data_IF_714047363880
#
_entry.id   IF_714047363880
#
_cell.length_a   1.000
_cell.length_b   1.000
_cell.length_c   1.000
_cell.angle_alpha   90.00
_cell.angle_beta   90.00
_cell.angle_gamma   90.00
#
_symmetry.space_group_name_H-M   'P 1'
#
loop_
_entity.id
_entity.type
_entity.pdbx_description
1 polymer ?
#
# COMPACT_ATOMS: atom_id res chain seq x y z
N UNK A 1 17.49 -31.49 8.15
CA UNK A 1 16.10 -31.34 7.54
C UNK A 1 16.31 -30.50 6.21
N UNK A 2 16.37 -30.85 4.87
CA UNK A 2 16.65 -29.93 4.18
C UNK A 2 15.27 -28.96 4.16
N UNK A 3 15.52 -27.66 4.04
CA UNK A 3 14.96 -26.68 4.18
C UNK A 3 14.42 -26.71 2.90
N UNK A 4 12.51 -26.35 3.20
CA UNK A 4 11.47 -26.34 1.87
C UNK A 4 11.94 -24.96 0.82
N UNK A 5 12.07 -25.50 -0.33
CA UNK A 5 11.96 -24.36 -1.27
C UNK A 5 11.43 -23.74 -1.78
N UNK A 6 11.11 -22.51 -1.86
CA UNK A 6 10.39 -21.60 -2.16
C UNK A 6 10.84 -20.53 -3.59
N UNK A 7 10.04 -20.41 -4.66
CA UNK A 7 10.25 -19.45 -6.02
C UNK A 7 9.12 -18.61 -5.19
N UNK A 8 10.11 -17.32 -4.97
CA UNK A 8 9.62 -15.50 -4.79
C UNK A 8 9.33 -14.85 -6.30
N UNK A 9 8.16 -14.65 -6.73
CA UNK A 9 8.48 -14.38 -7.84
C UNK A 9 7.55 -13.08 -7.37
N UNK A 10 8.28 -11.51 -6.69
CA UNK A 10 7.84 -10.12 -6.57
C UNK A 10 8.24 -9.08 -7.09
N UNK A 11 7.64 -8.39 -6.45
CA UNK A 11 7.95 -6.75 -7.41
C UNK A 11 9.30 -6.05 -5.73
N UNK A 12 10.13 -6.06 -6.92
CA UNK A 12 11.34 -5.48 -5.90
C UNK A 12 11.77 -3.74 -6.38
N UNK A 13 12.63 -2.76 -5.85
CA UNK A 13 13.11 -1.68 -6.10
C UNK A 13 13.95 -2.01 -7.13
N UNK A 14 14.30 -1.08 -7.91
CA UNK A 14 13.35 0.12 -8.68
C UNK A 14 12.14 -0.40 -9.35
N UNK A 15 11.01 0.17 -9.69
CA UNK A 15 10.52 1.80 -8.54
C UNK A 15 10.14 1.17 -7.31
N UNK A 16 10.70 2.71 -6.75
CA UNK A 16 9.70 2.19 -5.19
C UNK A 16 8.71 2.89 -5.08
N UNK A 17 7.77 1.75 -4.73
CA UNK A 17 6.27 1.87 -4.29
C UNK A 17 5.81 0.93 -3.37
N UNK A 18 4.68 1.15 -2.75
CA UNK A 18 4.11 -0.15 -1.55
C UNK A 18 4.29 -1.13 -1.74
N UNK A 19 3.80 -1.69 -3.16
CA UNK A 19 4.14 -3.09 -3.21
C UNK A 19 5.53 -3.94 -3.24
N UNK A 20 6.81 -2.80 -4.17
CA UNK A 20 8.08 -3.00 -3.99
C UNK A 20 8.80 -3.20 -2.48
N UNK A 21 7.89 -2.14 -1.67
CA UNK A 21 8.63 -1.91 -0.29
C UNK A 21 8.90 -3.09 0.19
N UNK A 22 7.43 -3.62 0.05
CA UNK A 22 6.54 -5.26 0.86
C UNK A 22 7.22 -6.19 0.09
N UNK A 23 7.58 -6.10 -0.99
CA UNK A 23 9.23 -7.05 -1.72
C UNK A 23 9.94 -7.13 -0.88
N UNK A 24 10.38 -5.78 -1.05
CA UNK A 24 11.72 -6.11 -0.13
C UNK A 24 11.77 -6.52 1.35
N UNK A 25 10.70 -6.12 1.87
CA UNK A 25 10.82 -6.12 3.30
C UNK A 25 10.70 -8.02 3.28
N UNK A 26 10.00 -9.06 2.38
CA UNK A 26 10.04 -10.15 2.14
C UNK A 26 11.35 -10.97 1.93
N UNK A 27 12.35 -10.48 0.98
CA UNK A 27 13.63 -10.44 0.55
C UNK A 27 14.56 -10.44 1.35
N UNK A 28 14.25 -9.42 2.40
CA UNK A 28 15.16 -9.21 3.33
C UNK A 28 15.20 -9.65 4.51
N UNK A 29 14.04 -10.61 5.09
CA UNK A 29 13.72 -10.92 5.98
C UNK A 29 14.02 -12.39 6.38
N UNK A 30 15.17 -12.17 7.48
CA UNK A 30 15.86 -13.14 7.77
C UNK A 30 15.17 -14.27 8.57
N UNK A 31 13.78 -14.04 9.25
CA UNK A 31 13.16 -14.86 9.42
C UNK A 31 12.83 -16.36 8.55
N UNK A 32 12.15 -15.64 7.44
CA UNK A 32 12.01 -16.32 6.18
C UNK A 32 13.17 -16.96 5.29
N UNK A 33 14.18 -16.27 5.12
CA UNK A 33 14.89 -16.86 4.72
C UNK A 33 16.04 -17.42 5.66
N UNK A 34 16.05 -17.82 6.74
CA UNK A 34 16.80 -18.61 7.64
C UNK A 34 15.44 -20.25 7.37
N UNK A 35 14.48 -19.87 7.39
CA UNK A 35 12.84 -21.11 7.25
C UNK A 35 13.39 -22.00 5.97
N UNK A 36 13.18 -20.86 5.12
CA UNK A 36 13.13 -21.78 3.55
C UNK A 36 14.55 -21.23 2.89
N UNK A 37 14.47 -22.33 1.97
CA UNK A 37 15.99 -22.29 0.57
C UNK A 37 14.91 -21.30 -0.31
N UNK A 38 15.32 -20.26 -0.22
CA UNK A 38 14.91 -19.14 -0.53
C UNK A 38 15.17 -18.41 -2.25
N UNK A 39 14.32 -18.36 -3.32
CA UNK A 39 14.91 -18.39 -4.54
C UNK A 39 13.78 -16.74 -4.75
N UNK A 40 15.01 -15.94 -5.47
CA UNK A 40 13.82 -14.25 -5.48
C UNK A 40 14.03 -14.15 -7.10
N UNK A 41 12.98 -13.61 -7.49
CA UNK A 41 12.86 -13.13 -9.14
C UNK A 41 12.21 -12.12 -9.04
N UNK A 42 12.71 -10.95 -9.63
CA UNK A 42 11.87 -9.51 -9.85
C UNK A 42 10.77 -9.47 -10.83
N UNK A 43 9.84 -9.33 -10.79
CA UNK A 43 8.90 -9.48 -12.30
C UNK A 43 8.81 -7.75 -12.36
N UNK A 44 9.19 -6.88 -11.42
CA UNK A 44 9.17 -5.45 -12.13
C UNK A 44 9.91 -5.59 -13.58
N UNK A 45 9.31 -5.32 -15.12
CA UNK A 45 10.07 -4.62 -15.48
C UNK A 45 10.18 -3.58 -16.19
N UNK A 46 9.80 -2.13 -15.43
CA UNK A 46 9.88 -0.98 -15.40
C UNK A 46 10.99 -0.64 -14.91
N UNK A 47 12.12 0.10 -15.30
CA UNK A 47 13.11 1.17 -14.58
C UNK A 47 12.73 1.90 -13.52
N UNK A 48 11.71 2.85 -14.06
CA UNK A 48 11.05 3.86 -12.93
C UNK A 48 9.94 4.08 -13.25
N UNK A 49 9.26 4.84 -12.02
CA UNK A 49 7.65 5.23 -12.28
C UNK A 49 7.05 5.60 -13.93
N UNK A 50 7.85 6.55 -14.54
CA UNK A 50 7.64 6.74 -15.82
C UNK A 50 7.12 6.13 -17.04
N UNK A 51 8.19 4.96 -16.52
CA UNK A 51 8.55 3.67 -17.64
C UNK A 51 7.22 2.93 -17.66
N UNK A 52 6.41 2.78 -16.41
CA UNK A 52 5.16 2.14 -15.93
C UNK A 52 4.08 2.59 -17.35
N UNK A 53 3.56 1.51 -17.83
CA UNK A 53 2.21 1.61 -19.06
C UNK A 53 2.91 1.81 -20.48
N UNK A 54 4.50 2.31 -20.82
CA UNK A 54 4.82 2.07 -21.77
C UNK A 54 5.16 0.68 -22.28
N UNK A 55 4.11 0.61 -23.21
CA UNK A 55 4.07 -0.75 -24.18
C UNK A 55 5.82 -0.28 -25.42
N UNK A 56 6.15 -1.56 -25.79
CA UNK A 56 7.17 -1.58 -27.00
C UNK A 56 7.40 -2.94 -27.06
N UNK A 57 8.57 -3.66 -28.60
CA UNK A 57 8.75 -4.82 -29.29
C UNK A 57 9.94 -4.96 -27.63
N UNK A 58 10.39 -3.95 -27.28
CA UNK A 58 11.71 -4.58 -26.45
C UNK A 58 11.26 -4.77 -24.98
N UNK A 59 9.73 -4.57 -25.06
CA UNK A 59 9.21 -4.77 -23.23
C UNK A 59 8.67 -6.78 -23.54
N UNK A 60 8.14 -6.30 -24.85
CA UNK A 60 7.90 -7.68 -25.22
C UNK A 60 9.17 -9.10 -25.08
N UNK A 61 9.91 -8.75 -25.69
CA UNK A 61 11.30 -9.31 -25.68
C UNK A 61 11.77 -10.14 -24.27
N UNK A 62 11.75 -8.76 -23.05
CA UNK A 62 12.27 -8.63 -21.91
C UNK A 62 11.24 -9.32 -21.40
N UNK A 63 10.28 -9.46 -21.43
CA UNK A 63 9.19 -10.75 -20.98
C UNK A 63 9.51 -12.00 -21.35
N UNK A 64 9.53 -12.10 -22.69
CA UNK A 64 9.77 -13.34 -22.91
C UNK A 64 10.79 -14.17 -22.16
N UNK A 65 12.03 -13.35 -22.09
CA UNK A 65 13.06 -13.80 -21.41
C UNK A 65 13.09 -14.15 -19.72
N UNK A 66 12.32 -13.05 -19.27
CA UNK A 66 11.64 -13.13 -17.56
C UNK A 66 10.79 -15.12 -17.70
N UNK A 67 9.82 -15.28 -18.50
CA UNK A 67 9.02 -16.44 -18.77
C UNK A 67 10.47 -17.43 -18.74
N UNK A 68 11.05 -17.26 -19.60
CA UNK A 68 12.02 -18.35 -20.05
C UNK A 68 12.76 -18.84 -19.05
N UNK A 69 13.68 -17.62 -18.20
CA UNK A 69 14.47 -17.62 -16.78
C UNK A 69 13.31 -18.56 -15.98
N UNK A 70 12.44 -17.70 -15.51
CA UNK A 70 11.44 -18.91 -14.82
C UNK A 70 11.39 -20.17 -14.86
N UNK A 71 11.09 -20.68 -16.01
CA UNK A 71 11.02 -21.99 -16.58
C UNK A 71 12.56 -22.93 -16.37
N UNK A 72 13.44 -22.13 -16.35
CA UNK A 72 14.48 -22.73 -15.91
C UNK A 72 15.25 -22.69 -14.39
N UNK A 73 14.52 -21.48 -14.17
CA UNK A 73 14.84 -21.52 -12.14
C UNK A 73 14.12 -23.07 -11.45
N UNK A 74 12.53 -22.93 -12.29
CA UNK A 74 11.88 -23.94 -11.37
C UNK A 74 12.61 -25.56 -11.99
N UNK A 75 12.73 -26.19 -12.90
CA UNK A 75 13.80 -26.86 -13.28
C UNK A 75 14.98 -27.46 -12.49
N UNK A 76 15.62 -26.61 -12.26
CA UNK A 76 16.70 -26.51 -11.52
C UNK A 76 16.74 -26.57 -10.07
N UNK A 77 15.87 -25.71 -9.09
CA UNK A 77 15.51 -25.39 -8.17
C UNK A 77 14.98 -26.55 -7.52
N UNK A 78 13.53 -27.08 -8.39
CA UNK A 78 12.52 -28.09 -8.10
C UNK A 78 11.30 -27.57 -6.70
N UNK A 79 10.70 -26.19 -7.14
CA UNK A 79 10.73 -25.40 -5.31
C UNK A 79 9.39 -26.23 -5.33
N UNK A 80 9.19 -26.26 -3.76
CA UNK A 80 7.99 -26.68 -3.08
C UNK A 80 7.05 -25.66 -3.44
N UNK A 81 7.07 -24.89 -3.79
CA UNK A 81 6.09 -23.74 -3.67
C UNK A 81 6.83 -22.92 -4.70
N UNK A 82 5.43 -21.88 -5.22
CA UNK A 82 6.03 -20.28 -6.33
C UNK A 82 5.06 -19.26 -5.21
N UNK A 83 5.58 -18.34 -4.71
CA UNK A 83 4.81 -17.62 -4.21
C UNK A 83 4.80 -16.11 -5.22
N UNK A 84 3.76 -15.27 -5.49
CA UNK A 84 3.65 -14.52 -6.84
C UNK A 84 3.05 -13.56 -5.92
N UNK A 85 3.51 -12.25 -6.32
CA UNK A 85 2.92 -10.57 -6.10
C UNK A 85 2.12 -10.11 -7.79
N UNK A 86 0.98 -10.66 -8.29
CA UNK A 86 0.41 -9.99 -9.29
C UNK A 86 -0.09 -8.63 -9.42
N UNK A 87 -0.31 -8.03 -10.41
CA UNK A 87 -0.83 -7.32 -10.79
C UNK A 87 -2.99 -7.61 -10.63
N UNK A 88 -3.64 -6.97 -10.31
CA UNK A 88 -4.96 -7.16 -10.49
C UNK A 88 -5.68 -7.43 -11.46
N UNK A 89 -5.40 -6.06 -12.49
CA UNK A 89 -6.15 -5.56 -14.04
C UNK A 89 -4.92 -4.88 -14.76
N UNK A 90 -5.88 -4.96 -16.04
CA UNK A 90 -4.85 -3.82 -16.71
C UNK A 90 -4.10 -5.13 -17.47
N UNK A 91 -3.02 -4.57 -18.38
CA UNK A 91 -1.77 -4.88 -18.78
C UNK A 91 -0.74 -5.35 -18.01
N UNK A 92 -0.54 -4.99 -17.02
CA UNK A 92 0.02 -5.48 -15.74
C UNK A 92 -0.95 -7.35 -15.58
N UNK A 93 -1.96 -6.90 -15.83
CA UNK A 93 -2.79 -8.33 -15.29
C UNK A 93 -2.35 -9.52 -16.23
N UNK A 94 -2.50 -9.22 -17.76
CA UNK A 94 -2.30 -10.12 -18.64
C UNK A 94 -1.03 -10.59 -18.44
N UNK A 95 0.53 -9.61 -18.47
CA UNK A 95 1.18 -10.39 -18.11
C UNK A 95 1.67 -11.34 -16.95
N UNK A 96 1.09 -11.02 -16.29
CA UNK A 96 1.13 -11.91 -14.98
C UNK A 96 0.10 -12.99 -14.41
N UNK A 97 -0.76 -13.17 -15.82
CA UNK A 97 -1.81 -14.15 -16.20
C UNK A 97 -0.84 -15.12 -16.93
N UNK A 98 0.04 -14.64 -17.63
CA UNK A 98 1.06 -15.67 -18.27
C UNK A 98 2.01 -16.23 -17.77
N UNK A 99 2.13 -15.58 -16.54
CA UNK A 99 3.26 -15.96 -15.57
C UNK A 99 2.41 -17.05 -14.39
N UNK A 100 1.94 -16.81 -13.91
CA UNK A 100 0.76 -17.95 -13.07
C UNK A 100 0.17 -19.17 -14.15
N UNK A 101 0.07 -18.72 -15.30
CA UNK A 101 -0.49 -20.02 -16.33
C UNK A 101 0.82 -20.64 -16.89
N UNK A 102 1.83 -20.45 -16.55
CA UNK A 102 3.51 -20.95 -16.75
C UNK A 102 3.58 -22.01 -15.48
N UNK A 103 3.51 -21.40 -14.39
CA UNK A 103 3.77 -22.28 -13.19
C UNK A 103 2.57 -22.89 -13.15
N UNK A 104 1.41 -23.51 -13.81
CA UNK A 104 0.25 -23.99 -13.39
C UNK A 104 0.65 -25.05 -14.48
N UNK A 105 1.03 -24.80 -15.74
CA UNK A 105 1.59 -26.01 -16.89
C UNK A 105 2.37 -26.60 -16.24
N UNK A 106 3.36 -25.86 -15.54
CA UNK A 106 4.80 -26.72 -15.03
C UNK A 106 4.21 -27.78 -13.43
N UNK A 107 3.10 -27.41 -13.90
CA UNK A 107 2.74 -28.38 -12.06
C UNK A 107 2.98 -27.88 -10.76
N UNK A 108 3.48 -26.62 -10.62
CA UNK A 108 4.12 -25.70 -9.39
C UNK A 108 2.59 -25.78 -8.37
N UNK A 109 2.72 -25.76 -6.92
CA UNK A 109 1.96 -24.87 -6.00
C UNK A 109 2.22 -23.72 -6.45
N UNK A 110 0.76 -22.89 -5.95
CA UNK A 110 1.18 -21.33 -6.33
C UNK A 110 0.28 -20.67 -5.58
N UNK A 111 1.01 -19.73 -4.56
CA UNK A 111 0.06 -19.29 -3.70
C UNK A 111 0.26 -17.73 -4.15
N UNK A 112 -0.93 -16.34 -4.60
CA UNK A 112 -0.68 -15.24 -4.73
C UNK A 112 -1.05 -14.34 -3.96
N UNK A 113 -0.34 -12.91 -4.14
CA UNK A 113 -0.24 -12.28 -2.42
C UNK A 113 -0.84 -11.10 -3.47
N UNK A 114 -2.17 -10.69 -3.32
CA UNK A 114 -2.38 -8.96 -3.50
C UNK A 114 -2.20 -7.65 -2.85
N UNK A 115 -1.05 -7.31 -3.57
CA UNK A 115 -1.22 -5.30 -3.03
C UNK A 115 -1.48 -4.47 -3.80
N UNK A 116 -2.94 -4.70 -5.11
CA UNK A 116 -3.79 -3.90 -5.32
C UNK A 116 -4.99 -4.89 -5.59
N UNK A 117 -5.94 -3.93 -6.22
CA UNK A 117 -7.37 -4.36 -6.64
C UNK A 117 -8.12 -4.01 -7.47
N UNK A 118 -8.89 -4.45 -8.31
CA UNK A 118 -10.11 -4.16 -9.11
C UNK A 118 -10.04 -5.34 -10.13
N UNK A 119 -10.20 -6.33 -9.44
CA UNK A 119 -10.72 -8.20 -10.66
C UNK A 119 -12.28 -7.00 -10.77
N UNK A 120 -12.83 -7.09 -9.02
CA UNK A 120 -14.35 -6.56 -9.30
C UNK A 120 -14.68 -5.47 -10.39
N UNK A 121 -13.97 -4.96 -10.78
CA UNK A 121 -14.36 -3.69 -12.20
C UNK A 121 -14.49 -4.24 -13.31
N UNK A 122 -13.16 -5.63 -13.19
CA UNK A 122 -13.24 -6.29 -14.80
C UNK A 122 -14.34 -7.41 -15.10
N UNK A 123 -14.33 -8.02 -14.38
CA UNK A 123 -15.33 -9.21 -14.00
C UNK A 123 -16.55 -9.34 -14.88
N UNK A 124 -16.96 -8.02 -15.68
CA UNK A 124 -18.25 -7.72 -16.41
C UNK A 124 -17.92 -7.89 -17.69
N UNK A 125 -15.79 -8.19 -18.15
CA UNK A 125 -16.03 -7.98 -19.47
C UNK A 125 -15.18 -9.35 -19.50
N UNK A 126 -16.05 -9.72 -20.94
CA UNK A 126 -16.14 -11.31 -21.41
C UNK A 126 -14.66 -11.93 -21.44
N UNK A 127 -13.77 -11.33 -21.38
CA UNK A 127 -12.15 -11.74 -21.57
C UNK A 127 -11.90 -12.03 -20.26
N UNK A 128 -12.10 -10.93 -19.46
CA UNK A 128 -11.00 -10.78 -18.09
C UNK A 128 -12.09 -11.32 -17.36
N UNK A 129 -13.27 -11.62 -17.40
CA UNK A 129 -13.98 -12.90 -16.58
C UNK A 129 -13.42 -14.36 -17.00
N UNK A 130 -13.35 -14.61 -18.28
CA UNK A 130 -12.87 -15.88 -18.88
C UNK A 130 -11.09 -15.84 -17.95
N UNK A 131 -10.06 -14.94 -18.07
CA UNK A 131 -9.16 -14.84 -17.83
C UNK A 131 -8.91 -14.95 -15.90
N UNK A 132 -9.88 -14.34 -15.51
CA UNK A 132 -9.92 -14.56 -14.14
C UNK A 132 -10.28 -16.02 -13.27
N UNK A 133 -11.04 -16.67 -14.19
CA UNK A 133 -11.44 -18.23 -14.15
C UNK A 133 -10.66 -19.39 -14.07
N UNK A 134 -9.53 -18.75 -14.98
CA UNK A 134 -8.31 -19.64 -15.52
C UNK A 134 -7.56 -19.16 -14.50
N UNK A 135 -7.36 -18.17 -13.91
CA UNK A 135 -6.08 -17.38 -13.22
C UNK A 135 -6.33 -17.67 -11.69
N UNK A 136 -7.42 -17.64 -11.32
CA UNK A 136 -8.02 -18.46 -9.53
C UNK A 136 -8.16 -19.59 -9.45
N UNK A 137 -8.49 -20.65 -10.36
CA UNK A 137 -8.63 -21.88 -10.36
C UNK A 137 -7.27 -22.74 -9.64
N UNK A 138 -7.84 -23.03 -8.44
CA UNK A 138 -6.59 -23.96 -7.82
C UNK A 138 -5.56 -23.09 -6.98
N UNK A 139 -6.06 -21.58 -6.83
CA UNK A 139 -4.77 -21.21 -6.07
C UNK A 139 -5.37 -20.61 -4.70
N UNK A 140 -4.26 -20.60 -3.93
CA UNK A 140 -4.41 -19.89 -2.51
C UNK A 140 -3.97 -18.27 -2.36
N UNK A 141 -4.79 -17.57 -1.95
CA UNK A 141 -4.59 -16.19 -2.05
C UNK A 141 -4.49 -15.38 -0.79
N UNK A 142 -3.51 -14.61 -0.64
CA UNK A 142 -2.92 -13.50 0.52
C UNK A 142 -3.65 -12.17 -0.03
N UNK A 143 -4.75 -11.54 1.06
CA UNK A 143 -5.13 -10.58 0.85
C UNK A 143 -4.88 -9.46 1.83
N UNK A 144 -4.04 -8.37 1.72
CA UNK A 144 -4.06 -7.22 3.07
C UNK A 144 -5.14 -7.20 4.25
N UNK A 145 -6.37 -7.43 3.85
CA UNK A 145 -7.49 -7.23 4.73
C UNK A 145 -8.71 -8.13 4.53
N UNK A 146 -9.73 -8.19 5.48
CA UNK A 146 -10.94 -8.86 4.64
C UNK A 146 -11.69 -8.27 4.02
N UNK A 147 -11.68 -6.89 4.04
CA UNK A 147 -12.41 -6.44 3.32
C UNK A 147 -12.13 -6.36 1.55
N UNK A 148 -10.66 -6.64 1.29
CA UNK A 148 -10.44 -7.19 -0.37
C UNK A 148 -10.89 -8.09 -0.40
N UNK A 149 -11.16 -8.82 0.43
CA UNK A 149 -12.37 -10.04 -0.19
C UNK A 149 -13.14 -10.25 -1.57
N UNK A 150 -14.30 -8.86 -0.85
CA UNK A 150 -15.47 -8.71 -2.12
C UNK A 150 -14.77 -8.54 -3.46
N UNK A 151 -13.34 -8.11 -4.06
CA UNK A 151 -12.65 -7.90 -4.87
C UNK A 151 -12.84 -9.18 -5.70
N UNK A 152 -12.53 -10.55 -4.97
CA UNK A 152 -12.30 -12.08 -5.74
C UNK A 152 -13.43 -12.61 -5.27
N UNK A 153 -14.06 -12.19 -4.31
CA UNK A 153 -15.08 -13.46 -3.99
C UNK A 153 -16.15 -14.11 -4.90
N UNK A 154 -16.13 -13.94 -6.34
CA UNK A 154 -16.32 -14.61 -7.64
C UNK A 154 -15.82 -15.54 -8.34
N UNK A 155 -14.41 -15.57 -7.98
CA UNK A 155 -13.41 -16.58 -8.54
C UNK A 155 -13.14 -17.58 -6.91
N UNK A 156 -12.82 -16.79 -6.05
CA UNK A 156 -11.93 -17.64 -4.88
C UNK A 156 -12.76 -17.67 -3.81
N UNK A 157 -13.18 -19.03 -3.36
CA UNK A 157 -13.79 -19.44 -2.13
C UNK A 157 -12.95 -18.85 -0.61
N UNK A 158 -13.82 -18.35 0.42
CA UNK A 158 -13.11 -17.99 1.49
C UNK A 158 -11.98 -18.80 2.41
N UNK A 159 -12.35 -19.94 2.29
CA UNK A 159 -11.30 -21.01 2.53
C UNK A 159 -10.37 -21.22 1.78
N UNK A 160 -10.17 -20.79 0.82
CA UNK A 160 -8.70 -20.35 0.15
C UNK A 160 -7.91 -19.18 -0.24
N UNK A 161 -8.24 -18.08 0.94
CA UNK A 161 -7.99 -16.96 1.58
C UNK A 161 -7.33 -16.79 2.66
N UNK A 162 -6.24 -16.33 2.41
CA UNK A 162 -5.28 -15.80 3.84
C UNK A 162 -5.16 -14.30 4.14
N UNK A 163 -5.03 -13.96 5.54
CA UNK A 163 -5.36 -12.61 5.36
C UNK A 163 -3.86 -12.44 5.66
N UNK A 164 -3.29 -11.41 5.53
CA UNK A 164 -1.72 -10.69 6.03
C UNK A 164 -1.97 -9.47 5.43
N UNK A 165 -1.84 -8.57 6.66
CA UNK A 165 -1.54 -7.03 6.75
C UNK A 165 -0.17 -6.84 6.13
N UNK A 166 -0.10 -5.30 5.74
CA UNK A 166 1.41 -4.83 5.73
C UNK A 166 1.82 -5.18 6.86
N UNK A 167 3.09 -5.12 7.01
CA UNK A 167 4.21 -4.55 8.46
C UNK A 167 5.16 -3.31 8.02
N UNK A 168 5.53 -2.89 8.75
CA UNK A 168 6.80 -1.45 8.80
C UNK A 168 7.92 -1.90 9.56
N UNK A 169 8.88 -1.71 9.77
CA UNK A 169 9.96 -1.11 10.44
C UNK A 169 9.36 -0.36 11.75
N UNK A 170 9.57 -1.18 12.62
CA UNK A 170 9.69 0.07 14.01
C UNK A 170 11.08 1.39 13.74
N UNK A 171 10.28 2.57 13.84
CA UNK A 171 11.49 3.87 13.65
C UNK A 171 12.10 3.99 15.62
N UNK A 172 13.06 4.49 16.02
CA UNK A 172 13.15 5.14 16.93
C UNK A 172 12.20 6.53 17.20
N UNK A 173 11.42 6.84 18.16
CA UNK A 173 10.60 7.78 18.52
C UNK A 173 11.87 9.05 18.60
N UNK A 174 11.78 9.99 18.03
CA UNK A 174 12.39 10.71 18.77
C UNK A 174 11.36 12.26 18.73
N UNK A 175 11.69 13.09 20.03
CA UNK A 175 10.73 13.81 21.09
C UNK A 175 10.03 14.57 19.87
N UNK A 176 8.69 14.80 19.90
CA UNK A 176 7.90 15.96 19.72
C UNK A 176 8.15 16.61 20.02
N UNK A 177 8.62 17.84 19.43
CA UNK A 177 8.76 19.37 19.93
C UNK A 177 7.47 19.95 19.31
N UNK A 178 6.65 20.73 21.00
CA UNK A 178 5.76 21.14 20.97
C UNK A 178 5.54 22.73 20.00
N UNK A 179 4.79 22.31 18.98
CA UNK A 179 4.09 23.51 17.88
C UNK A 179 3.38 24.27 18.18
N UNK A 180 3.49 25.66 17.55
CA UNK A 180 2.52 26.71 18.05
C UNK A 180 1.19 26.30 17.24
N UNK A 181 1.38 25.88 16.39
CA UNK A 181 0.45 25.92 14.88
C UNK A 181 0.09 24.69 15.18
N UNK A 182 -1.20 24.09 14.92
CA UNK A 182 -1.79 22.90 14.32
C UNK A 182 -1.15 22.08 12.92
N UNK A 183 -0.12 21.07 13.23
CA UNK A 183 0.29 21.00 11.59
C UNK A 183 -0.36 19.49 11.28
N UNK A 184 -0.87 19.86 10.53
CA UNK A 184 -1.33 18.40 9.27
C UNK A 184 -0.22 17.97 8.20
N UNK A 185 -0.23 16.67 8.30
CA UNK A 185 0.32 16.08 7.17
C UNK A 185 -0.26 15.48 6.00
N UNK A 186 -0.37 15.62 5.33
CA UNK A 186 -0.35 14.82 3.69
C UNK A 186 0.69 14.06 3.22
N UNK A 187 1.01 12.75 2.79
CA UNK A 187 2.29 11.88 2.82
C UNK A 187 2.11 11.39 1.41
N UNK A 188 1.54 10.96 0.54
CA UNK A 188 1.33 10.26 -1.32
C UNK A 188 1.64 11.39 -2.45
N UNK A 189 1.92 10.56 -3.11
CA UNK A 189 2.31 11.20 -4.67
C UNK A 189 1.29 12.06 -5.10
N UNK A 190 1.02 12.96 -5.31
CA UNK A 190 0.65 14.13 -5.77
C UNK A 190 -0.31 14.16 -6.81
N UNK A 191 -1.33 12.71 -6.48
CA UNK A 191 -2.56 12.39 -7.61
C UNK A 191 -3.94 12.95 -6.82
N UNK A 192 -4.97 13.51 -7.80
CA UNK A 192 -6.05 13.82 -7.60
C UNK A 192 -6.86 13.13 -6.47
N UNK A 193 -6.79 11.70 -6.91
CA UNK A 193 -7.55 10.53 -6.21
C UNK A 193 -6.77 9.89 -5.18
N UNK A 194 -6.08 10.79 -4.57
CA UNK A 194 -5.54 10.65 -3.18
C UNK A 194 -5.55 11.76 -2.13
N UNK A 195 -7.24 12.41 -2.85
CA UNK A 195 -7.84 13.01 -2.26
C UNK A 195 -7.08 14.79 -1.71
N UNK A 196 -5.99 15.14 -2.55
CA UNK A 196 -5.17 16.38 -2.82
C UNK A 196 -6.02 17.84 -2.86
N UNK A 197 -7.16 17.64 -3.62
CA UNK A 197 -7.89 18.84 -4.05
C UNK A 197 -9.27 18.63 -2.42
N UNK A 198 -8.99 17.83 -1.94
CA UNK A 198 -10.31 17.76 -0.80
C UNK A 198 -9.83 18.57 0.23
N UNK A 199 -8.29 18.05 1.18
CA UNK A 199 -7.16 18.50 1.60
C UNK A 199 -6.89 19.96 1.89
N UNK A 200 -7.02 20.43 0.21
CA UNK A 200 -6.90 21.79 0.25
C UNK A 200 -7.97 22.51 0.56
N UNK A 201 -9.48 22.40 -0.46
CA UNK A 201 -10.32 22.78 0.51
C UNK A 201 -10.19 22.80 1.51
N UNK A 202 -10.03 21.74 2.44
CA UNK A 202 -10.57 21.75 4.04
C UNK A 202 -10.12 22.61 4.69
N UNK A 203 -8.45 22.95 4.31
CA UNK A 203 -7.44 23.98 4.93
C UNK A 203 -8.41 25.48 4.38
N UNK A 204 -8.89 25.61 3.33
CA UNK A 204 -9.44 26.87 2.57
C UNK A 204 -10.91 26.65 3.85
N UNK A 205 -11.48 26.11 4.58
CA UNK A 205 -12.75 26.23 4.93
C UNK A 205 -11.84 26.50 6.27
N UNK A 206 -10.80 25.89 6.95
CA UNK A 206 -9.93 26.24 8.38
C UNK A 206 -9.56 27.91 8.36
N UNK A 207 -8.93 28.24 6.67
CA UNK A 207 -8.87 29.98 6.99
C UNK A 207 -9.57 30.72 7.00
N UNK A 208 -11.08 30.14 6.54
CA UNK A 208 -12.22 31.39 6.79
C UNK A 208 -12.72 31.17 7.99
N UNK A 209 -12.62 30.18 9.20
CA UNK A 209 -12.71 30.31 10.44
C UNK A 209 -11.65 30.75 11.54
N UNK A 210 -10.68 31.07 10.67
CA UNK A 210 -9.30 31.82 11.40
C UNK A 210 -8.42 30.67 12.40
N UNK A 211 -8.85 29.53 11.99
CA UNK A 211 -8.33 28.91 12.42
C UNK A 211 -6.18 28.61 12.44
N UNK A 212 -5.43 28.31 13.16
CA UNK A 212 -4.18 28.92 13.22
C UNK A 212 -3.62 26.93 12.62
N UNK A 213 -3.89 26.86 11.59
CA UNK A 213 -3.08 25.49 10.69
C UNK A 213 -1.87 25.98 9.88
N UNK A 214 -1.12 24.55 9.79
CA UNK A 214 0.20 24.23 8.51
C UNK A 214 0.00 23.09 8.20
N UNK A 215 -0.54 23.00 7.03
CA UNK A 215 -0.71 21.97 6.04
C UNK A 215 0.62 21.78 5.03
N UNK A 216 1.18 20.48 5.38
CA UNK A 216 2.61 19.99 4.38
C UNK A 216 1.46 18.83 3.83
N UNK A 217 1.87 19.04 2.23
CA UNK A 217 1.88 18.10 1.59
C UNK A 217 3.26 17.86 1.05
N UNK A 218 3.72 16.26 1.34
CA UNK A 218 4.54 15.90 0.95
C UNK A 218 4.73 14.35 -0.19
N UNK A 219 5.18 14.47 -1.24
CA UNK A 219 5.08 13.56 -2.52
C UNK A 219 5.54 14.38 -3.51
N UNK A 220 5.63 12.73 -4.25
CA UNK A 220 6.20 12.78 -5.92
C UNK A 220 5.08 13.81 -6.62
N UNK A 221 4.95 14.94 -7.37
CA UNK A 221 4.52 15.34 -8.40
C UNK A 221 4.06 14.38 -9.51
N UNK A 222 2.63 14.19 -9.44
CA UNK A 222 2.09 12.95 -10.91
C UNK A 222 0.94 13.37 -11.59
N UNK A 223 -0.08 13.06 -11.74
CA UNK A 223 -1.33 14.16 -12.46
C UNK A 223 -1.61 15.30 -11.78
N UNK A 224 -0.99 15.33 -10.49
CA UNK A 224 -1.25 17.35 -10.04
C UNK A 224 0.49 17.64 -10.21
N UNK A 225 0.53 18.88 -10.90
CA UNK A 225 1.95 19.39 -11.69
C UNK A 225 1.58 20.66 -9.93
N UNK A 226 3.12 20.67 -10.01
CA UNK A 226 3.89 21.44 -9.12
C UNK A 226 3.06 23.17 -9.25
N UNK A 227 3.17 23.74 -10.63
CA UNK A 227 2.86 24.76 -10.63
C UNK A 227 1.57 24.94 -10.53
N UNK A 228 0.54 24.05 -11.03
CA UNK A 228 -0.84 24.24 -10.73
C UNK A 228 -1.07 23.89 -9.50
N UNK A 229 -0.42 23.33 -8.18
CA UNK A 229 -1.25 23.54 -6.75
C UNK A 229 -0.39 24.70 -6.53
N UNK A 230 0.76 25.36 -6.74
CA UNK A 230 0.97 26.25 -6.31
C UNK A 230 0.36 27.48 -6.31
N UNK A 231 -0.63 27.39 -7.70
CA UNK A 231 -1.45 28.59 -8.37
C UNK A 231 -2.93 28.18 -7.81
N UNK A 232 -3.35 27.18 -7.10
CA UNK A 232 -4.06 27.12 -5.86
C UNK A 232 -4.09 27.69 -5.11
N UNK A 233 -3.05 27.33 -3.94
CA UNK A 233 -2.75 27.70 -2.91
C UNK A 233 -2.88 29.32 -3.12
N UNK A 234 -1.97 30.19 -4.22
CA UNK A 234 -2.28 31.88 -3.94
C UNK A 234 -3.48 31.56 -4.29
N UNK A 235 -4.28 31.50 -5.41
CA UNK A 235 -5.57 31.96 -5.87
C UNK A 235 -6.78 32.00 -4.34
N UNK A 236 -6.24 30.41 -3.28
CA UNK A 236 -7.05 30.41 -2.39
C UNK A 236 -6.26 31.71 -1.15
N UNK A 237 -5.10 32.12 -1.19
CA UNK A 237 -4.63 32.66 -0.84
C UNK A 237 -3.95 31.59 0.84
N UNK A 238 -3.76 30.39 0.59
CA UNK A 238 -3.28 29.67 1.53
C UNK A 238 -2.10 29.42 1.61
N UNK A 239 -0.96 30.56 1.57
CA UNK A 239 0.63 30.53 1.37
C UNK A 239 0.68 30.45 2.73
N UNK A 240 0.59 30.99 3.71
CA UNK A 240 -0.02 30.89 4.90
C UNK A 240 0.43 30.10 5.93
N UNK A 241 -0.66 29.15 5.08
CA UNK A 241 -1.33 27.70 5.87
C UNK A 241 -0.59 26.09 4.98
N UNK A 242 -0.10 26.42 3.97
CA UNK A 242 -0.26 25.49 2.82
C UNK A 242 1.30 25.01 2.36
N UNK A 243 1.98 24.10 2.49
CA UNK A 243 3.40 24.21 2.20
C UNK A 243 3.67 22.77 1.99
N UNK A 244 4.04 23.19 0.16
CA UNK A 244 4.49 21.56 -0.66
C UNK A 244 5.93 21.65 -0.67
N UNK A 245 6.39 20.18 -0.34
CA UNK A 245 7.68 20.08 -0.35
C UNK A 245 7.91 18.79 -1.43
N UNK A 246 7.32 18.53 -1.90
CA UNK A 246 7.99 17.62 -3.47
C UNK A 246 8.08 16.11 -2.69
N UNK A 247 8.98 15.55 -3.39
CA UNK A 247 9.37 13.84 -2.68
C UNK A 247 9.93 14.00 -1.72
N UNK A 248 9.86 12.84 -0.15
CA UNK A 248 10.82 13.02 0.84
C UNK A 248 10.63 11.74 0.78
N UNK A 249 12.21 10.89 1.33
CA UNK A 249 12.53 9.35 1.67
C UNK A 249 13.24 9.73 2.69
N UNK A 250 13.10 8.54 3.82
CA UNK A 250 14.03 7.90 4.80
C UNK A 250 13.93 9.34 5.73
N UNK A 251 14.87 9.83 6.28
CA UNK A 251 15.19 10.46 7.16
C UNK A 251 14.02 11.89 7.22
N UNK A 252 14.43 12.20 6.11
CA UNK A 252 13.78 13.72 5.11
C UNK A 252 12.21 13.75 6.11
N UNK A 253 11.64 12.50 5.32
CA UNK A 253 10.20 11.97 5.83
C UNK A 253 10.42 11.92 6.79
N UNK A 254 10.54 11.36 7.60
CA UNK A 254 10.44 11.32 8.68
C UNK A 254 10.20 12.44 9.99
N UNK A 255 10.96 13.50 9.64
CA UNK A 255 11.28 14.40 10.11
C UNK A 255 10.14 15.69 10.29
N UNK A 256 8.79 14.89 8.93
CA UNK A 256 7.69 15.88 8.72
C UNK A 256 6.42 15.03 9.43
N UNK A 257 6.63 13.74 10.14
CA UNK A 257 5.75 12.44 10.85
C UNK A 257 5.96 13.00 12.28
N UNK A 258 7.11 13.36 12.45
CA UNK A 258 7.52 13.98 14.16
C UNK A 258 6.73 15.00 14.33
N UNK A 259 6.98 16.22 13.39
CA UNK A 259 6.45 17.30 13.41
C UNK A 259 4.73 17.80 13.55
N UNK A 260 4.06 16.36 13.21
CA UNK A 260 2.76 16.61 13.04
C UNK A 260 1.94 16.11 14.00
N UNK A 261 0.72 16.68 14.44
CA UNK A 261 -0.36 16.65 15.18
C UNK A 261 -1.50 15.31 14.83
N UNK A 262 -1.79 15.90 13.27
CA UNK A 262 -2.89 14.62 12.70
C UNK A 262 -2.09 14.43 11.23
N UNK A 263 -2.40 13.43 10.70
CA UNK A 263 -2.14 12.40 9.68
C UNK A 263 -3.31 12.65 8.72
N UNK A 264 -3.38 13.21 7.54
CA UNK A 264 -4.74 13.19 6.66
C UNK A 264 -4.40 12.67 5.28
N UNK A 265 -5.28 11.84 4.79
CA UNK A 265 -5.40 10.78 3.62
C UNK A 265 -6.46 10.33 2.82
N UNK A 266 -7.01 11.79 2.56
CA UNK A 266 -8.51 11.48 2.03
C UNK A 266 -8.33 10.98 0.56
N UNK A 267 -8.04 9.75 0.70
CA UNK A 267 -7.84 8.76 -0.42
C UNK A 267 -9.15 8.40 -0.98
N UNK A 268 -9.52 8.42 -2.34
CA UNK A 268 -10.78 7.52 -3.03
C UNK A 268 -10.12 6.51 -4.30
N UNK A 269 -8.58 6.65 -4.37
CA UNK A 269 -7.85 5.94 -4.94
C UNK A 269 -8.22 4.59 -5.57
N UNK A 270 -8.69 3.72 -6.45
CA UNK A 270 -9.45 2.73 -6.90
C UNK A 270 -8.45 1.47 -6.62
N UNK A 271 -7.50 1.69 -6.65
CA UNK A 271 -6.44 0.55 -6.62
C UNK A 271 -5.69 0.49 -5.02
N UNK A 272 -6.55 1.84 -4.30
CA UNK A 272 -5.42 1.31 -2.59
C UNK A 272 -6.25 0.11 -1.85
N UNK A 273 -4.91 -0.57 -1.68
CA UNK A 273 -5.15 -1.84 -0.55
C UNK A 273 -4.92 -1.74 1.29
N UNK A 274 -3.83 -1.46 1.17
CA UNK A 274 -3.38 -1.16 2.47
C UNK A 274 -2.02 -0.40 2.54
N UNK A 275 -2.22 1.21 2.70
CA UNK A 275 -1.31 2.23 2.31
C UNK A 275 -0.51 2.36 3.94
N UNK A 276 0.95 1.83 3.03
CA UNK A 276 1.73 2.18 4.56
C UNK A 276 1.91 3.30 5.28
N UNK A 277 1.43 4.47 4.21
CA UNK A 277 2.06 5.91 5.34
C UNK A 277 0.80 6.16 6.38
N UNK A 278 -0.33 5.15 5.75
CA UNK A 278 -0.96 5.04 7.32
C UNK A 278 -0.30 4.74 8.64
N UNK A 279 0.62 3.68 8.57
CA UNK A 279 1.10 2.61 9.45
C UNK A 279 2.02 3.08 9.84
N UNK A 280 2.98 4.66 8.97
CA UNK A 280 3.76 5.31 9.25
C UNK A 280 3.38 6.17 10.74
N UNK A 281 2.04 6.93 10.17
CA UNK A 281 1.51 7.57 10.92
C UNK A 281 1.12 7.27 12.46
N UNK A 282 0.37 5.79 12.33
CA UNK A 282 -0.11 5.28 13.20
C UNK A 282 1.57 5.02 14.41
N UNK A 283 2.71 4.75 13.85
CA UNK A 283 3.98 4.24 14.37
C UNK A 283 4.50 5.59 15.21
N UNK A 284 3.84 6.78 14.50
CA UNK A 284 4.67 8.06 15.41
C UNK A 284 3.51 8.48 16.33
N UNK A 285 2.08 7.17 16.21
CA UNK A 285 1.47 7.78 17.47
C UNK A 285 0.41 9.10 16.97
N UNK A 286 0.09 9.00 15.45
CA UNK A 286 -0.65 10.15 14.71
C UNK A 286 -2.13 10.03 14.44
N UNK A 287 -3.18 10.41 15.29
CA UNK A 287 -4.47 10.13 14.91
C UNK A 287 -4.56 10.23 13.46
N UNK A 288 -5.49 9.61 12.54
CA UNK A 288 -5.35 9.60 11.08
C UNK A 288 -6.76 9.49 10.76
N UNK A 289 -7.01 10.69 9.47
CA UNK A 289 -8.27 10.86 9.07
C UNK A 289 -8.18 10.56 7.76
N UNK A 290 -9.01 9.03 7.48
CA UNK A 290 -8.91 8.87 5.75
C UNK A 290 -10.33 8.31 5.71
N UNK A 291 -10.42 7.49 4.33
CA UNK A 291 -11.58 7.11 4.17
C UNK A 291 -11.90 5.78 4.09
N UNK A 292 -13.30 5.46 3.90
CA UNK A 292 -13.52 3.88 4.41
C UNK A 292 -12.62 2.97 2.25
N UNK A 293 -11.69 3.32 1.95
CA UNK A 293 -11.00 2.37 0.51
C UNK A 293 -10.37 1.78 1.51
N UNK A 294 -10.51 0.53 0.24
CA UNK A 294 -9.60 -0.75 0.50
C UNK A 294 -9.56 -1.18 1.69
N UNK A 295 -8.65 -1.52 2.23
CA UNK A 295 -8.23 -1.72 3.93
C UNK A 295 -7.91 -0.92 4.32
N UNK A 296 -8.39 0.27 4.41
CA UNK A 296 -7.98 1.23 5.20
C UNK A 296 -9.20 1.18 6.81
N UNK A 297 -10.11 0.57 6.35
CA UNK A 297 -11.11 0.17 7.64
C UNK A 297 -10.55 -0.75 8.34
N UNK A 298 -9.73 -1.54 7.89
CA UNK A 298 -8.91 -2.90 8.77
C UNK A 298 -7.54 -1.61 9.42
N UNK A 299 -7.36 -0.58 8.94
CA UNK A 299 -6.00 0.02 9.68
C UNK A 299 -6.35 0.99 10.46
N UNK A 300 -7.12 1.63 10.86
CA UNK A 300 -8.35 2.58 11.26
C UNK A 300 -9.47 2.44 12.00
N UNK A 301 -9.39 2.41 13.40
CA UNK A 301 -10.80 1.92 14.27
C UNK A 301 -11.05 3.27 14.30
N UNK A 302 -12.36 3.79 13.10
CA UNK A 302 -13.16 4.91 13.40
C UNK A 302 -13.31 5.30 14.91
N UNK A 303 -13.21 6.81 15.26
CA UNK A 303 -13.30 6.98 16.66
C UNK A 303 -12.34 6.55 17.66
N UNK A 304 -11.31 6.19 17.55
CA UNK A 304 -10.70 5.19 18.47
C UNK A 304 -9.35 5.69 18.08
N UNK A 305 -8.84 5.29 16.65
CA UNK A 305 -7.57 5.31 16.20
C UNK A 305 -7.03 6.82 14.90
N UNK A 306 -8.02 7.01 14.91
CA UNK A 306 -8.22 8.33 13.84
C UNK A 306 -10.14 8.04 13.55
N UNK A 307 -10.61 8.88 12.15
CA UNK A 307 -11.71 9.44 11.72
C UNK A 307 -11.60 8.57 10.36
N UNK A 308 -12.60 7.90 9.98
CA UNK A 308 -12.92 7.20 8.53
C UNK A 308 -14.28 7.82 8.19
N UNK A 309 -13.76 8.72 7.16
CA UNK A 309 -14.92 9.77 6.61
C UNK A 309 -14.92 9.51 5.09
N UNK A 310 -16.32 10.08 4.96
CA UNK A 310 -16.65 9.81 3.24
C UNK A 310 -16.12 10.50 2.38
N UNK A 311 -15.55 10.16 1.40
CA UNK A 311 -14.86 10.14 0.08
C UNK A 311 -15.35 11.54 -0.31
N UNK A 312 -14.87 13.09 -1.17
CA UNK A 312 -15.21 13.66 -1.22
C UNK A 312 -15.90 14.70 -0.41
N UNK A 313 -15.27 15.15 0.68
CA UNK A 313 -16.28 15.20 1.77
C UNK A 313 -15.09 16.69 2.35
N UNK A 314 -14.80 17.26 1.92
CA UNK A 314 -14.23 18.53 2.68
C UNK A 314 -14.25 19.65 3.90
N UNK A 315 -15.75 19.33 3.91
CA UNK A 315 -16.24 20.45 5.00
C UNK A 315 -16.04 19.13 6.46
N UNK A 316 -16.48 17.99 6.24
CA UNK A 316 -15.76 16.70 7.01
C UNK A 316 -14.26 16.84 7.44
N UNK A 317 -13.69 16.73 6.79
CA UNK A 317 -12.16 16.63 6.79
C UNK A 317 -11.63 17.76 7.89
N UNK A 318 -12.35 19.24 7.22
CA UNK A 318 -12.35 20.49 7.89
C UNK A 318 -12.85 20.37 9.49
N UNK A 319 -14.22 19.59 9.65
CA UNK A 319 -14.41 19.71 11.19
C UNK A 319 -13.46 18.18 12.14
N UNK A 320 -13.44 17.71 11.63
CA UNK A 320 -12.34 15.76 12.05
C UNK A 320 -11.18 17.04 12.49
N UNK A 321 -10.39 17.91 11.64
CA UNK A 321 -9.28 18.51 11.77
C UNK A 321 -9.36 19.47 13.22
N UNK A 322 -10.92 20.58 13.49
CA UNK A 322 -10.81 21.74 13.88
C UNK A 322 -11.17 20.74 15.16
N UNK A 323 -11.77 19.78 15.75
CA UNK A 323 -11.93 18.95 16.49
C UNK A 323 -10.83 18.69 16.97
N UNK A 324 -10.18 18.37 16.53
CA UNK A 324 -8.65 16.92 17.36
C UNK A 324 -7.49 18.77 17.54
N UNK A 325 -7.67 19.80 17.05
CA UNK A 325 -7.07 21.00 17.42
C UNK A 325 -7.69 21.39 18.86
N UNK A 326 -8.92 21.59 18.68
CA UNK A 326 -9.35 22.18 19.94
C UNK A 326 -9.97 20.54 21.34
N UNK A 327 -9.27 19.57 20.91
CA UNK A 327 -9.03 18.60 21.99
C UNK A 327 -8.32 17.75 22.28
N UNK A 328 -6.75 18.61 22.26
CA UNK A 328 -5.38 17.93 22.09
C UNK A 328 -5.49 16.83 22.86
N UNK A 329 -6.16 16.51 24.47
CA UNK A 329 -6.32 15.10 25.01
C UNK A 329 -7.11 14.07 24.41
N UNK A 330 -7.79 14.60 23.65
CA UNK A 330 -8.28 13.13 22.47
C UNK A 330 -7.45 12.77 21.35
N UNK A 331 -7.00 14.61 21.01
CA UNK A 331 -6.00 13.86 19.67
C UNK A 331 -4.75 12.90 20.25
N UNK A 332 -4.48 13.12 21.60
CA UNK A 332 -3.29 12.67 22.06
C UNK A 332 -3.60 11.04 22.25
N UNK A 333 -4.71 11.03 23.03
CA UNK A 333 -5.33 9.79 23.34
C UNK A 333 -5.87 8.57 21.72
N UNK A 334 -6.43 9.54 21.04
CA UNK A 334 -5.86 8.99 19.76
C UNK A 334 -4.70 8.40 18.70
N UNK A 335 -3.92 9.57 19.10
CA UNK A 335 -2.52 8.88 18.46
C UNK A 335 -2.11 7.67 19.14
N UNK A 336 -2.16 7.50 20.66
CA UNK A 336 -1.31 6.91 21.52
C UNK A 336 -2.34 5.13 20.98
N UNK A 337 -3.65 5.28 20.97
CA UNK A 337 -4.60 3.74 20.45
C UNK A 337 -3.89 3.41 19.37
N UNK A 338 -3.78 4.29 18.48
CA UNK A 338 -3.23 3.89 17.39
C UNK A 338 -1.64 3.53 17.25
N UNK A 339 -0.86 4.01 17.76
CA UNK A 339 0.39 3.04 18.27
C UNK A 339 -0.14 1.64 18.90
N UNK A 340 -0.46 2.09 19.69
CA UNK A 340 -0.18 0.75 20.36
C UNK A 340 -1.18 -0.62 18.63
N UNK A 341 -2.11 -0.30 18.65
CA UNK A 341 -2.82 -1.01 17.36
C UNK A 341 -1.61 -1.60 16.48
N UNK A 342 -1.10 -0.03 16.07
CA UNK A 342 0.67 -0.57 15.01
C UNK A 342 1.60 -1.43 15.55
N UNK A 343 1.68 -1.32 16.96
CA UNK A 343 3.05 -2.08 17.54
C UNK A 343 1.87 -3.82 17.64
N UNK A 344 0.78 -4.12 17.97
CA UNK A 344 -0.08 -5.02 18.22
C UNK A 344 -0.05 -5.65 16.68
N UNK A 345 -0.21 -5.66 15.68
CA UNK A 345 -0.71 -5.72 14.56
C UNK A 345 0.26 -5.83 13.08
N UNK A 346 0.43 -4.79 13.31
CA UNK A 346 1.60 -3.91 11.82
C UNK A 346 2.93 -3.88 11.79
N UNK A 347 3.73 -4.13 12.53
CA UNK A 347 5.36 -4.29 12.63
C UNK A 347 5.49 -5.14 11.81
N UNK A 348 7.02 -5.03 11.24
CA UNK A 348 7.34 -6.06 10.21
C UNK A 348 8.45 -7.33 10.84
N UNK A 349 7.82 -7.14 12.08
CA UNK A 349 8.21 -8.64 12.82
C UNK A 349 6.90 -9.86 12.83
N UNK A 350 5.61 -8.95 12.84
CA UNK A 350 4.37 -9.71 12.73
C UNK A 350 4.11 -10.12 11.63
N UNK A 351 4.76 -9.42 10.34
CA UNK A 351 4.47 -9.43 8.80
C UNK A 351 4.63 -10.41 8.53
N UNK A 352 6.14 -10.63 8.93
CA UNK A 352 6.99 -11.51 8.55
C UNK A 352 6.72 -12.89 9.31
N UNK A 353 6.52 -12.81 10.37
CA UNK A 353 5.73 -14.41 10.34
C UNK A 353 4.80 -14.87 10.32
N UNK A 354 3.67 -13.72 9.86
CA UNK A 354 2.30 -13.71 9.35
C UNK A 354 2.84 -14.65 7.48
N UNK A 355 3.72 -14.09 6.77
CA UNK A 355 4.00 -14.80 5.90
C UNK A 355 4.57 -16.49 5.75
N UNK A 356 5.61 -16.47 6.85
CA UNK A 356 5.80 -17.33 7.20
C UNK A 356 5.15 -18.74 7.51
N UNK A 357 4.24 -18.22 8.19
CA UNK A 357 3.01 -19.74 8.71
C UNK A 357 2.42 -19.95 7.64
N UNK A 358 1.68 -18.85 6.59
CA UNK A 358 0.68 -18.96 5.68
C UNK A 358 1.67 -20.00 4.70
N UNK A 359 2.85 -19.80 4.27
CA UNK A 359 4.06 -20.31 3.75
C UNK A 359 3.97 -21.75 4.15
N UNK A 360 4.38 -21.62 5.23
CA UNK A 360 4.38 -23.08 6.04
C UNK A 360 3.03 -24.43 5.64
N UNK A 361 1.54 -23.38 6.38
CA UNK A 361 0.31 -23.95 6.45
C UNK A 361 0.01 -24.61 4.52
N UNK A 362 0.42 -23.64 3.50
CA UNK A 362 0.78 -23.94 2.02
C UNK A 362 1.15 -24.98 1.49
N UNK A 363 2.26 -25.30 2.29
CA UNK A 363 3.16 -26.63 1.76
C UNK A 363 3.19 -27.62 2.25
N UNK A 364 1.83 -27.71 3.92
CA UNK A 364 1.60 -28.74 4.27
C UNK A 364 0.72 -29.19 3.71
N UNK A 365 -0.20 -28.39 2.77
CA UNK A 365 -1.86 -28.82 2.50
C UNK A 365 -1.96 -29.14 0.92
N UNK A 366 -0.53 -29.23 0.37
CA UNK A 366 -0.57 -29.10 -1.08
C UNK A 366 -0.42 -30.40 -2.24
#
# INVERSE_FOLDING_TARGET
MTNKKILFILHLPPPVHGASMVGKYIHDSEVINNTFDCHYLNLALAKDLNDIGKGGMRKLKDFYKQLKQISLLIKSIKPQQCYVTPNAKGGAFYKDFLVVMLLKIMRQNVIVHYHNKGVATRQNRCLDNLLYKMFFKNLKVILLSENLYQDIKKYVKYKDVYICPNGIPIHENLPTVPQKEFNILFLSNMMEEKGVWDLLEACTILKKKGKPIKCHFVGKWSDIKEEQFIDEINKRELTEYVFAHGAKYGNEKDVFLQKTDAFVFPTYYNNECFPLVLLEAMEQGLPCISTNEGGIPSIIENEKTGYIIEKHSPQIIAEKIEYLMEHPQQCANMGKAGRKKFLNEFTLDKFEARIKNILEDCIITA
#
